data_IF_850111213581
#
_entry.id   IF_850111213581
#
_cell.length_a   1.000
_cell.length_b   1.000
_cell.length_c   1.000
_cell.angle_alpha   90.00
_cell.angle_beta   90.00
_cell.angle_gamma   90.00
#
_symmetry.space_group_name_H-M   'P 1'
#
loop_
_entity.id
_entity.type
_entity.pdbx_description
1 polymer ?
#
# COMPACT_ATOMS: atom_id res chain seq x y z
N UNK A 1 0.00 2.69 46.86
CA UNK A 1 -1.59 2.94 46.16
C UNK A 1 -1.44 1.40 44.96
N UNK A 2 -1.87 0.69 45.18
CA UNK A 2 -1.59 -0.28 44.25
C UNK A 2 -1.96 -0.45 42.90
N UNK A 3 -0.85 -0.02 41.67
CA UNK A 3 -1.42 0.18 40.31
C UNK A 3 -1.62 -1.37 39.36
N UNK A 4 -1.85 -2.63 40.78
CA UNK A 4 -2.07 -3.88 40.47
C UNK A 4 -3.28 -4.47 40.20
N UNK A 5 -4.07 -3.12 40.63
CA UNK A 5 -5.76 -3.98 40.59
C UNK A 5 -6.37 -3.53 39.19
N UNK A 6 -6.34 -2.66 38.39
CA UNK A 6 -7.00 -2.26 37.16
C UNK A 6 -6.72 -3.14 35.85
N UNK A 7 -6.05 -3.79 35.89
CA UNK A 7 -5.84 -5.56 35.00
C UNK A 7 -6.03 -6.64 35.65
N UNK A 8 -7.16 -6.96 35.54
CA UNK A 8 -7.72 -8.15 36.35
C UNK A 8 -8.76 -8.74 35.09
N UNK A 9 -8.12 -9.97 34.33
CA UNK A 9 -8.78 -10.12 33.30
C UNK A 9 -10.49 -11.03 33.78
N UNK A 10 -11.09 -10.02 32.85
CA UNK A 10 -12.50 -11.43 32.73
C UNK A 10 -12.52 -12.13 32.02
N UNK A 11 -13.13 -13.22 31.99
CA UNK A 11 -13.20 -14.73 31.34
C UNK A 11 -12.26 -15.29 30.50
N UNK A 12 -11.63 -16.43 30.75
CA UNK A 12 -10.65 -17.72 30.17
C UNK A 12 -10.49 -17.05 28.49
N UNK A 13 -10.08 -16.46 28.05
CA UNK A 13 -9.73 -16.49 26.94
C UNK A 13 -8.73 -17.50 26.25
N UNK A 14 -8.95 -18.34 25.39
CA UNK A 14 -7.83 -19.36 24.77
C UNK A 14 -6.57 -18.80 24.16
N UNK A 15 -5.33 -19.35 25.53
CA UNK A 15 -4.06 -18.89 25.33
C UNK A 15 -3.31 -18.86 23.94
N UNK A 16 -4.05 -19.97 23.27
CA UNK A 16 -3.75 -19.41 21.45
C UNK A 16 -4.22 -18.73 21.06
N UNK A 17 -5.52 -17.88 20.96
CA UNK A 17 -5.94 -16.92 20.33
C UNK A 17 -5.18 -15.39 21.02
N UNK A 18 -4.97 -15.57 22.51
CA UNK A 18 -4.24 -14.49 23.02
C UNK A 18 -2.84 -14.02 22.28
N UNK A 19 -1.99 -15.52 22.31
CA UNK A 19 -0.49 -15.41 21.18
C UNK A 19 -0.69 -15.16 19.72
N UNK A 20 -1.98 -15.32 18.89
CA UNK A 20 -2.32 -14.83 17.85
C UNK A 20 -2.03 -13.33 17.65
N UNK A 21 -3.18 -13.41 19.20
CA UNK A 21 -3.51 -11.90 18.75
C UNK A 21 -2.28 -10.82 18.97
N UNK A 22 -1.53 -11.10 19.90
CA UNK A 22 0.24 -10.25 20.00
C UNK A 22 1.02 -10.20 18.67
N UNK A 23 0.89 -11.85 18.19
CA UNK A 23 1.89 -11.77 16.87
C UNK A 23 1.08 -10.78 15.93
N UNK A 24 -0.04 -10.44 16.01
CA UNK A 24 -0.72 -9.29 15.08
C UNK A 24 -0.28 -8.14 15.51
N UNK A 25 -0.44 -8.04 16.51
CA UNK A 25 0.20 -6.03 17.45
C UNK A 25 1.72 -6.33 17.27
N UNK A 26 2.19 -7.47 17.20
CA UNK A 26 3.72 -7.25 17.01
C UNK A 26 4.24 -6.46 15.65
N UNK A 27 2.92 -7.49 14.59
CA UNK A 27 3.28 -7.04 12.97
C UNK A 27 2.89 -5.81 12.61
N UNK A 28 1.88 -5.67 13.32
CA UNK A 28 1.38 -3.78 13.06
C UNK A 28 2.51 -3.23 13.60
N UNK A 29 2.89 -3.39 14.64
CA UNK A 29 3.81 -1.98 15.22
C UNK A 29 5.02 -2.06 15.11
N UNK A 30 5.52 -3.00 14.14
CA UNK A 30 6.92 -3.32 13.85
C UNK A 30 7.10 -2.31 12.55
N UNK A 31 6.26 -1.42 12.34
CA UNK A 31 6.82 -0.88 10.90
C UNK A 31 6.62 -1.78 9.59
N UNK A 32 7.20 -2.64 9.80
CA UNK A 32 6.55 -4.03 8.38
C UNK A 32 5.42 -4.30 7.47
N UNK A 33 4.39 -3.91 8.55
CA UNK A 33 2.98 -4.28 8.01
C UNK A 33 1.92 -3.97 6.95
N UNK A 34 1.46 -4.79 5.88
CA UNK A 34 1.49 -4.14 4.82
C UNK A 34 -0.40 -4.23 4.45
N UNK A 35 -1.16 -3.75 3.52
CA UNK A 35 -1.91 -3.61 3.34
C UNK A 35 -2.86 -5.51 3.34
N UNK A 36 -2.15 -6.07 2.70
CA UNK A 36 -2.60 -7.61 2.50
C UNK A 36 -2.31 -8.12 4.59
N UNK A 37 -1.54 -7.54 5.15
CA UNK A 37 -1.82 -8.21 6.68
C UNK A 37 -2.79 -7.57 7.22
N UNK A 38 -3.20 -5.96 7.26
CA UNK A 38 -4.21 -5.83 7.27
C UNK A 38 -5.94 -6.44 6.91
N UNK A 39 -5.57 -6.76 5.90
CA UNK A 39 -6.74 -7.43 5.75
C UNK A 39 -6.36 -8.85 6.52
N UNK A 40 -6.12 -9.80 6.11
CA UNK A 40 -5.62 -10.70 6.58
C UNK A 40 -5.72 -10.89 8.48
N UNK A 41 -5.77 -9.93 9.34
CA UNK A 41 -5.70 -9.52 10.24
C UNK A 41 -7.31 -9.23 10.36
N UNK A 42 -8.36 -8.40 9.40
CA UNK A 42 -9.75 -8.59 9.31
C UNK A 42 -10.52 -9.95 9.32
N UNK A 43 -9.62 -10.57 8.84
CA UNK A 43 -10.45 -11.84 8.42
C UNK A 43 -10.04 -12.48 9.71
N UNK A 44 -9.25 -12.39 10.43
CA UNK A 44 -8.93 -13.25 11.37
C UNK A 44 -9.74 -13.08 12.39
N UNK A 45 -9.46 -11.39 12.71
CA UNK A 45 -10.62 -11.03 13.90
C UNK A 45 -12.58 -11.41 13.72
N UNK A 46 -12.82 -11.80 12.34
CA UNK A 46 -14.40 -11.66 11.75
C UNK A 46 -14.22 -13.53 12.19
N UNK A 47 -13.02 -14.60 12.43
CA UNK A 47 -13.82 -15.43 12.41
C UNK A 47 -14.49 -16.12 13.27
N UNK A 48 -14.21 -15.52 14.63
CA UNK A 48 -15.27 -15.75 16.14
C UNK A 48 -15.26 -13.91 16.53
N UNK A 49 -16.29 -14.12 17.56
CA UNK A 49 -16.05 -13.18 18.44
C UNK A 49 -15.18 -13.21 19.26
N UNK A 50 -14.53 -14.64 19.91
CA UNK A 50 -13.46 -15.05 20.41
C UNK A 50 -12.37 -13.70 19.89
N UNK A 51 -12.24 -14.22 18.94
CA UNK A 51 -10.98 -13.75 18.31
C UNK A 51 -11.19 -12.34 17.98
N UNK A 52 -11.45 -11.40 17.60
CA UNK A 52 -12.38 -9.95 18.12
C UNK A 52 -11.69 -9.81 19.88
N UNK A 53 -12.14 -10.53 20.59
CA UNK A 53 -12.61 -10.03 22.00
C UNK A 53 -10.50 -10.44 22.53
N UNK A 54 -9.74 -11.69 21.95
CA UNK A 54 -8.67 -11.77 22.04
C UNK A 54 -7.78 -10.69 21.79
N UNK A 55 -7.81 -10.12 20.28
CA UNK A 55 -7.34 -8.83 19.90
C UNK A 55 -7.69 -7.81 20.60
N UNK A 56 -8.43 -7.03 20.70
CA UNK A 56 -8.92 -5.50 21.83
C UNK A 56 -8.67 -6.15 23.36
N UNK A 57 -8.11 -7.17 24.11
CA UNK A 57 -7.64 -7.59 25.07
C UNK A 57 -6.21 -7.43 25.42
N UNK A 58 -5.64 -7.73 24.22
CA UNK A 58 -3.89 -7.65 23.60
C UNK A 58 -4.10 -6.38 23.34
N UNK A 59 -4.61 -5.56 22.59
CA UNK A 59 -4.43 -4.60 22.85
C UNK A 59 -4.56 -3.25 23.68
N UNK A 60 -5.76 -3.30 24.94
CA UNK A 60 -6.15 -2.80 25.90
C UNK A 60 -4.47 -2.63 26.48
N UNK A 61 -3.72 -4.03 27.07
CA UNK A 61 -2.58 -4.22 27.70
C UNK A 61 -1.78 -3.71 27.13
N UNK A 62 -1.38 -3.63 25.79
CA UNK A 62 -0.50 -2.99 25.13
C UNK A 62 -0.65 -1.14 25.60
N UNK A 63 -1.84 -0.56 25.23
CA UNK A 63 -1.91 0.47 26.19
C UNK A 63 -1.13 1.17 27.59
N UNK A 64 -1.38 0.20 28.26
CA UNK A 64 -1.12 0.03 29.47
C UNK A 64 0.22 -0.02 29.98
N UNK A 65 0.96 -0.69 28.49
CA UNK A 65 2.34 -0.97 29.09
C UNK A 65 3.36 0.33 28.62
N UNK A 66 2.56 1.07 27.61
CA UNK A 66 3.20 2.60 26.53
C UNK A 66 4.18 3.34 27.42
N UNK A 67 3.06 3.58 28.85
CA UNK A 67 4.07 4.90 29.41
C UNK A 67 5.16 4.56 30.58
N UNK A 68 5.08 2.92 30.85
CA UNK A 68 6.28 2.41 31.26
C UNK A 68 7.63 1.95 29.98
N UNK A 69 6.94 2.27 28.68
CA UNK A 69 7.79 1.62 28.10
C UNK A 69 8.69 2.75 27.55
N UNK A 70 7.76 4.40 27.55
CA UNK A 70 8.41 5.52 26.99
C UNK A 70 9.28 5.65 28.40
N UNK A 71 8.81 5.79 29.60
CA UNK A 71 9.86 6.05 30.43
C UNK A 71 11.33 5.63 30.81
N UNK A 72 11.22 3.70 30.42
CA UNK A 72 12.48 3.39 30.60
C UNK A 72 13.41 3.92 28.97
N UNK A 73 12.78 4.37 28.00
CA UNK A 73 13.84 4.84 26.93
C UNK A 73 14.02 6.20 27.22
N UNK A 74 13.28 7.13 27.90
CA UNK A 74 13.86 8.35 28.72
C UNK A 74 15.06 8.21 29.44
N UNK A 75 14.80 7.40 30.20
CA UNK A 75 16.15 6.80 30.78
C UNK A 75 17.62 6.25 29.94
N UNK A 76 17.27 5.40 29.27
CA UNK A 76 18.42 4.87 28.65
C UNK A 76 19.35 5.88 27.30
N UNK A 77 19.11 6.98 27.58
CA UNK A 77 19.80 7.56 26.56
C UNK A 77 21.58 6.98 27.03
N UNK A 78 22.02 6.94 25.72
CA UNK A 78 23.60 6.44 26.02
C UNK A 78 24.58 7.52 26.16
N UNK A 79 24.75 7.79 27.47
CA UNK A 79 26.44 8.65 26.97
C UNK A 79 27.22 7.76 26.35
N UNK A 80 27.64 8.64 25.29
CA UNK A 80 29.26 8.61 24.60
C UNK A 80 29.95 7.70 24.87
N UNK A 81 29.92 6.47 24.50
CA UNK A 81 30.94 5.56 24.55
C UNK A 81 31.91 5.25 23.12
N UNK A 82 32.89 5.54 23.64
CA UNK A 82 33.92 5.69 22.46
C UNK A 82 34.22 4.43 21.48
N UNK A 83 35.00 4.69 20.34
CA UNK A 83 35.32 3.85 19.04
C UNK A 83 36.47 3.25 20.04
N UNK A 84 35.96 1.36 20.04
CA UNK A 84 36.87 0.54 20.38
C UNK A 84 35.84 -0.77 20.43
N UNK A 85 35.04 -1.45 19.18
CA UNK A 85 34.88 -3.12 19.33
C UNK A 85 34.22 -2.95 17.70
N UNK A 86 35.41 -3.51 16.99
CA UNK A 86 35.49 -4.09 15.93
C UNK A 86 35.73 -5.64 15.87
N UNK A 87 34.95 -6.55 16.06
CA UNK A 87 35.48 -8.42 16.16
C UNK A 87 33.82 -8.61 16.31
N UNK A 88 32.94 -9.19 15.08
CA UNK A 88 31.84 -9.84 15.36
C UNK A 88 31.56 -10.16 14.22
N UNK A 89 31.83 -10.08 13.24
CA UNK A 89 31.69 -9.82 11.59
C UNK A 89 30.94 -11.05 11.14
N UNK A 90 30.54 -11.78 11.81
CA UNK A 90 29.72 -13.39 11.06
C UNK A 90 28.45 -13.72 11.04
N UNK A 91 27.57 -13.07 12.54
CA UNK A 91 26.40 -12.75 12.38
C UNK A 91 25.83 -11.83 11.76
N UNK A 92 26.56 -10.59 11.56
CA UNK A 92 25.60 -9.24 11.00
C UNK A 92 25.56 -9.55 8.94
N UNK A 93 26.00 -10.40 8.50
CA UNK A 93 25.72 -10.76 7.31
C UNK A 93 24.28 -11.18 6.62
N UNK A 94 24.13 -11.85 7.76
CA UNK A 94 22.93 -12.70 7.56
C UNK A 94 21.51 -11.66 8.03
N UNK A 95 21.78 -10.93 8.93
CA UNK A 95 21.33 -10.01 9.10
C UNK A 95 20.64 -8.33 8.04
N UNK A 96 21.99 -8.61 7.40
CA UNK A 96 21.61 -7.76 6.75
C UNK A 96 20.80 -7.97 5.14
N UNK A 97 21.15 -9.16 5.19
CA UNK A 97 19.99 -9.81 3.82
C UNK A 97 19.31 -10.43 4.70
N UNK A 98 18.75 -10.36 5.81
CA UNK A 98 17.16 -10.41 6.49
C UNK A 98 16.59 -8.79 6.02
N UNK A 99 16.96 -7.89 6.59
CA UNK A 99 16.97 -6.38 6.62
C UNK A 99 16.42 -6.32 5.24
N UNK A 100 17.26 -6.54 4.49
CA UNK A 100 17.26 -5.91 3.31
C UNK A 100 15.72 -6.31 2.05
N UNK A 101 15.47 -7.74 3.06
CA UNK A 101 14.07 -8.06 2.29
C UNK A 101 12.79 -7.13 3.15
N UNK A 102 13.19 -6.84 4.16
CA UNK A 102 12.04 -6.19 4.59
C UNK A 102 12.10 -4.58 5.28
N UNK A 103 13.11 -4.40 4.62
CA UNK A 103 13.25 -2.50 4.48
C UNK A 103 12.52 -1.74 3.15
N UNK A 104 12.95 -2.79 2.08
CA UNK A 104 12.79 -2.27 0.76
C UNK A 104 11.18 -2.46 0.46
N UNK A 105 10.43 -1.48 0.32
CA UNK A 105 9.45 -2.33 -0.50
C UNK A 105 9.36 -2.38 -1.98
N UNK A 106 8.54 -3.35 -2.03
CA UNK A 106 8.89 -3.97 -3.31
C UNK A 106 10.16 -5.49 -3.20
N UNK A 107 10.72 -5.47 -2.12
CA UNK A 107 11.21 -6.61 -2.08
C UNK A 107 12.44 -6.50 -2.62
N UNK A 108 13.34 -7.78 -3.66
CA UNK A 108 14.52 -7.55 -4.17
C UNK A 108 14.13 -7.04 -5.63
N UNK A 109 13.00 -7.09 -6.33
CA UNK A 109 12.09 -6.69 -7.56
C UNK A 109 12.92 -4.86 -7.08
N UNK A 110 12.50 -4.43 -6.00
CA UNK A 110 12.82 -2.80 -5.38
C UNK A 110 14.42 -2.41 -6.06
N UNK A 111 15.16 -3.49 -5.75
CA UNK A 111 16.88 -3.15 -6.19
C UNK A 111 16.98 -2.78 -7.61
N UNK A 112 15.99 -3.46 -8.08
CA UNK A 112 16.28 -3.73 -9.89
C UNK A 112 15.92 -2.54 -10.82
N UNK A 113 15.03 -1.78 -9.62
CA UNK A 113 13.96 -0.82 -10.59
C UNK A 113 14.67 0.31 -10.93
N UNK A 114 14.81 0.66 -11.96
CA UNK A 114 15.25 1.82 -13.04
C UNK A 114 15.03 3.42 -12.21
N UNK A 115 13.68 3.53 -12.39
CA UNK A 115 12.90 4.52 -11.65
C UNK A 115 11.88 3.56 -10.02
N UNK A 116 12.02 4.46 -9.51
CA UNK A 116 11.69 4.33 -7.81
C UNK A 116 10.89 5.77 -7.34
N UNK A 117 9.31 5.69 -6.55
CA UNK A 117 8.95 6.68 -5.91
C UNK A 117 8.64 6.17 -4.08
N UNK A 118 8.92 6.62 -3.36
CA UNK A 118 8.67 6.06 -1.87
C UNK A 118 7.26 6.80 -1.96
N UNK A 119 7.00 6.41 -0.68
CA UNK A 119 5.27 6.56 -0.16
C UNK A 119 5.16 8.38 -0.18
N UNK A 120 3.73 8.57 -0.62
CA UNK A 120 3.47 9.73 -0.94
C UNK A 120 4.13 10.61 -2.27
N UNK A 121 5.60 9.91 -2.78
CA UNK A 121 6.66 10.61 -3.46
C UNK A 121 5.59 10.81 -5.02
N UNK A 122 5.96 11.53 -6.06
CA UNK A 122 5.16 11.76 -6.90
C UNK A 122 6.94 12.30 -8.18
N UNK A 123 6.52 11.65 -9.06
CA UNK A 123 8.17 11.91 -9.92
C UNK A 123 7.80 12.02 -11.45
N UNK A 124 8.33 12.83 -12.05
CA UNK A 124 8.07 12.63 -13.46
C UNK A 124 9.30 11.91 -14.21
N UNK A 125 9.28 11.33 -15.22
CA UNK A 125 10.31 10.69 -15.72
C UNK A 125 10.10 11.16 -17.20
N UNK A 126 11.32 11.57 -17.77
CA UNK A 126 11.67 11.72 -19.69
C UNK A 126 12.31 10.73 -19.96
N UNK A 127 11.37 10.17 -20.93
CA UNK A 127 12.27 8.42 -21.07
C UNK A 127 12.89 8.83 -22.28
N UNK A 128 12.34 9.08 -23.88
CA UNK A 128 12.69 9.71 -24.60
C UNK A 128 11.96 10.71 -25.29
N UNK A 129 12.20 11.45 -26.81
CA UNK A 129 11.67 12.23 -27.46
C UNK A 129 10.04 11.74 -27.52
N UNK A 130 9.19 12.61 -26.85
CA UNK A 130 7.73 12.70 -27.30
C UNK A 130 7.42 11.21 -26.58
N UNK A 131 7.84 10.96 -25.40
CA UNK A 131 7.53 9.77 -24.07
C UNK A 131 8.04 10.31 -22.95
N UNK A 132 6.58 10.14 -22.09
CA UNK A 132 7.21 10.96 -20.72
C UNK A 132 6.27 10.22 -19.47
N UNK A 133 6.72 9.63 -18.51
CA UNK A 133 6.11 8.89 -17.39
C UNK A 133 6.00 9.82 -16.33
N UNK A 134 4.94 9.69 -15.75
CA UNK A 134 4.28 10.73 -14.40
C UNK A 134 4.40 9.20 -13.21
N UNK A 135 5.17 8.81 -12.88
CA UNK A 135 5.01 8.01 -11.15
C UNK A 135 4.33 8.80 -10.24
N UNK A 136 3.28 7.83 -9.55
CA UNK A 136 2.81 8.03 -8.85
C UNK A 136 3.31 7.19 -7.31
N UNK A 137 2.80 7.65 -6.55
CA UNK A 137 2.82 6.98 -4.45
C UNK A 137 3.96 5.42 -5.18
N UNK A 138 4.66 4.75 -4.53
CA UNK A 138 4.78 3.80 -4.47
C UNK A 138 5.54 2.94 -5.92
N UNK A 139 5.97 3.43 -6.75
CA UNK A 139 6.14 2.85 -8.20
C UNK A 139 7.33 2.34 -8.27
N UNK A 140 7.19 1.41 -9.28
CA UNK A 140 8.72 0.93 -9.55
C UNK A 140 8.62 0.20 -10.64
N UNK A 141 9.32 0.87 -11.99
CA UNK A 141 9.38 0.46 -13.28
C UNK A 141 10.75 0.11 -13.62
N UNK A 142 11.07 -0.58 -14.62
CA UNK A 142 12.39 -1.16 -15.19
C UNK A 142 12.41 -0.92 -16.60
N UNK A 143 13.33 -0.22 -17.22
CA UNK A 143 13.97 -0.51 -18.24
C UNK A 143 13.38 -1.83 -19.29
N UNK A 144 13.28 -1.88 -20.02
CA UNK A 144 13.10 -3.26 -20.77
C UNK A 144 13.48 -3.15 -22.44
N UNK A 145 14.44 -3.80 -23.22
CA UNK A 145 15.04 -3.63 -24.42
C UNK A 145 13.93 -5.04 -25.09
N UNK A 146 12.66 -4.45 -25.66
CA UNK A 146 12.10 -5.56 -26.46
C UNK A 146 12.58 -6.12 -27.93
N UNK A 147 14.23 -5.41 -27.95
CA UNK A 147 14.54 -5.47 -29.34
C UNK A 147 14.30 -4.88 -30.37
N UNK A 148 14.69 -4.58 -32.18
CA UNK A 148 14.30 -4.17 -33.04
C UNK A 148 14.59 -2.56 -32.60
N UNK A 149 14.86 -1.92 -31.66
CA UNK A 149 15.01 -0.91 -31.42
C UNK A 149 14.02 0.10 -30.91
N UNK A 150 13.03 -0.84 -30.62
CA UNK A 150 11.81 -0.36 -29.76
C UNK A 150 11.89 -0.20 -28.00
N UNK A 151 10.94 1.01 -27.95
CA UNK A 151 11.26 1.45 -26.65
C UNK A 151 10.52 0.25 -25.56
N UNK A 152 11.02 -0.29 -24.20
CA UNK A 152 10.07 -1.25 -23.48
C UNK A 152 10.53 -0.58 -22.15
N UNK A 153 9.18 -0.79 -21.11
CA UNK A 153 8.93 -0.44 -20.01
C UNK A 153 8.55 -1.29 -19.17
N UNK A 154 8.97 -2.28 -17.80
CA UNK A 154 7.76 -2.47 -17.31
C UNK A 154 7.46 -2.41 -15.98
N UNK A 155 6.36 -2.08 -15.46
CA UNK A 155 5.75 -1.43 -14.45
C UNK A 155 5.46 -3.14 -13.39
N UNK A 156 6.74 -2.55 -12.47
CA UNK A 156 6.57 -3.71 -11.51
C UNK A 156 5.45 -3.87 -10.21
N UNK A 157 5.40 -2.34 -9.82
CA UNK A 157 4.24 -1.76 -8.94
C UNK A 157 4.23 -0.38 -8.88
N UNK A 158 2.75 -0.22 -8.24
CA UNK A 158 2.39 1.06 -7.99
C UNK A 158 1.71 1.54 -9.44
N UNK A 159 1.70 2.78 -9.86
CA UNK A 159 1.05 3.47 -10.82
C UNK A 159 1.60 4.68 -11.53
N UNK A 160 1.58 4.68 -12.94
CA UNK A 160 1.88 5.36 -13.83
C UNK A 160 1.19 5.58 -14.81
N UNK A 161 1.05 7.25 -15.09
CA UNK A 161 0.35 7.64 -16.49
C UNK A 161 1.87 7.80 -17.53
N UNK A 162 1.14 7.13 -18.83
CA UNK A 162 2.13 7.14 -19.24
C UNK A 162 1.88 8.25 -21.03
N UNK A 163 2.55 8.67 -21.40
CA UNK A 163 2.67 9.59 -22.58
C UNK A 163 3.62 9.07 -23.71
N UNK A 164 2.64 9.03 -24.49
CA UNK A 164 3.52 8.43 -26.03
C UNK A 164 2.75 9.20 -27.02
N UNK A 165 3.77 10.66 -27.41
CA UNK A 165 3.25 11.17 -28.87
C UNK A 165 4.22 10.30 -29.64
N UNK A 166 5.25 9.62 -29.50
CA UNK A 166 5.95 8.79 -30.72
C UNK A 166 5.75 7.85 -31.69
N UNK A 167 6.33 8.25 -32.66
CA UNK A 167 5.65 7.22 -34.19
C UNK A 167 6.43 5.79 -33.85
N UNK A 168 7.35 5.38 -32.57
CA UNK A 168 7.75 4.22 -32.30
C UNK A 168 7.00 3.89 -31.26
N UNK A 169 6.32 2.78 -31.59
CA UNK A 169 5.66 2.02 -30.40
C UNK A 169 6.47 1.61 -28.89
N UNK A 170 5.49 2.32 -28.13
CA UNK A 170 6.36 1.67 -26.54
C UNK A 170 5.81 0.59 -26.18
N UNK A 171 6.21 -0.32 -25.87
CA UNK A 171 6.06 -1.72 -25.47
C UNK A 171 6.02 -1.53 -23.43
N UNK A 172 4.61 -1.49 -23.04
CA UNK A 172 4.51 -2.11 -21.95
C UNK A 172 4.12 -3.14 -21.00
N UNK A 173 5.18 -3.95 -20.43
CA UNK A 173 4.76 -4.93 -19.64
C UNK A 173 4.22 -4.75 -17.89
N UNK A 174 3.44 -5.27 -17.50
CA UNK A 174 2.60 -5.13 -16.18
C UNK A 174 1.76 -6.57 -15.33
N UNK A 175 2.47 -7.24 -15.07
CA UNK A 175 1.87 -8.75 -14.62
C UNK A 175 1.90 -9.14 -15.63
N UNK A 176 1.23 -10.01 -16.13
CA UNK A 176 1.40 -11.31 -17.76
C UNK A 176 1.29 -10.53 -18.58
N UNK A 177 0.76 -8.97 -18.51
CA UNK A 177 0.17 -8.48 -20.07
C UNK A 177 1.27 -7.18 -20.61
N UNK A 178 1.16 -7.51 -21.87
CA UNK A 178 1.81 -6.51 -22.47
C UNK A 178 0.74 -5.38 -23.44
N UNK A 179 1.11 -4.44 -23.25
CA UNK A 179 0.42 -3.05 -23.56
C UNK A 179 1.55 -2.52 -24.97
N UNK A 180 0.71 -1.91 -26.14
CA UNK A 180 1.70 -1.20 -27.45
C UNK A 180 0.80 0.39 -27.15
N UNK A 181 1.48 0.90 -27.16
CA UNK A 181 1.32 2.33 -27.41
C UNK A 181 1.79 3.11 -28.54
N UNK A 182 1.51 3.67 -29.47
CA UNK A 182 1.56 5.00 -30.04
C UNK A 182 1.95 6.30 -29.82
N UNK A 183 0.76 6.52 -29.93
CA UNK A 183 0.02 7.74 -30.20
C UNK A 183 -0.96 8.31 -28.56
N UNK A 184 -0.62 7.20 -27.71
CA UNK A 184 -1.92 7.42 -26.30
C UNK A 184 -1.44 8.07 -25.34
N UNK A 185 -2.21 8.15 -24.52
CA UNK A 185 -2.14 8.41 -23.45
C UNK A 185 -2.91 7.77 -22.34
N UNK A 186 -2.47 7.19 -21.12
CA UNK A 186 -3.14 6.43 -20.56
C UNK A 186 -2.37 6.15 -19.07
N UNK A 187 -3.40 5.64 -18.07
CA UNK A 187 -2.98 4.98 -16.77
C UNK A 187 -3.15 3.51 -17.04
N UNK A 188 -1.53 3.34 -15.88
CA UNK A 188 -1.12 2.16 -15.64
C UNK A 188 -1.10 1.61 -14.29
N UNK A 189 -2.07 0.66 -13.63
CA UNK A 189 -1.62 0.64 -12.47
C UNK A 189 -1.03 -0.82 -12.07
N UNK A 190 -0.54 -1.09 -10.85
CA UNK A 190 -0.15 -2.70 -10.90
C UNK A 190 -0.20 -2.45 -9.15
N UNK A 191 -1.44 -3.33 -8.44
CA UNK A 191 -1.41 -2.98 -6.92
C UNK A 191 -1.63 -4.36 -6.36
N UNK A 192 -1.33 -5.07 -5.79
CA UNK A 192 -2.14 -6.79 -5.09
C UNK A 192 -2.08 -7.62 -6.19
N UNK A 193 -1.53 -7.63 -6.77
CA UNK A 193 -1.32 -8.62 -8.16
C UNK A 193 -2.34 -8.29 -9.45
N UNK A 194 -3.06 -7.31 -9.05
CA UNK A 194 -4.17 -6.78 -9.87
C UNK A 194 -3.45 -5.36 -10.93
N UNK A 195 -4.32 -5.46 -12.37
CA UNK A 195 -3.43 -4.32 -13.28
C UNK A 195 -4.66 -4.25 -13.63
N UNK A 196 -4.50 -2.59 -13.78
CA UNK A 196 -5.98 -1.58 -13.94
C UNK A 196 -5.19 -0.53 -15.28
N UNK A 197 -5.67 -1.01 -16.37
CA UNK A 197 -5.22 -0.16 -17.46
C UNK A 197 -6.50 0.89 -18.15
N UNK A 198 -5.94 1.78 -17.83
CA UNK A 198 -6.95 3.03 -18.41
C UNK A 198 -6.63 3.69 -19.13
N UNK A 199 -7.17 3.80 -20.35
CA UNK A 199 -6.81 4.74 -21.96
C UNK A 199 -7.81 6.07 -21.42
N UNK A 200 -6.62 6.76 -21.40
CA UNK A 200 -7.63 8.53 -21.08
C UNK A 200 -7.48 9.08 -22.61
N UNK A 201 -6.48 8.87 -23.62
CA UNK A 201 -6.69 10.02 -25.29
C UNK A 201 -5.56 8.88 -25.90
N UNK A 202 -6.51 8.60 -26.96
CA UNK A 202 -5.71 7.51 -28.11
C UNK A 202 -6.80 6.49 -28.04
N UNK A 203 -5.57 5.34 -28.61
CA UNK A 203 -6.09 3.89 -28.06
C UNK A 203 -4.77 3.15 -28.07
N UNK A 204 -5.05 1.84 -27.42
CA UNK A 204 -3.75 1.30 -26.85
C UNK A 204 -4.26 -0.55 -27.36
N UNK A 205 -3.30 -1.04 -27.60
CA UNK A 205 -3.62 -2.87 -27.57
C UNK A 205 -3.31 -3.41 -26.29
N UNK A 206 -3.97 -4.31 -25.69
CA UNK A 206 -3.42 -5.28 -24.40
C UNK A 206 -3.54 -6.45 -24.60
N UNK A 207 -2.18 -7.47 -24.94
CA UNK A 207 -2.24 -8.40 -24.61
C UNK A 207 -1.82 -9.46 -23.64
N UNK A 208 -3.25 -9.88 -23.73
CA UNK A 208 -3.14 -10.53 -22.16
C UNK A 208 -3.83 -12.19 -22.35
N UNK A 209 -3.67 -13.14 -21.80
CA UNK A 209 -4.17 -14.60 -21.63
C UNK A 209 -4.43 -14.86 -22.64
N UNK A 210 -3.18 -14.94 -24.08
CA UNK A 210 -3.60 -15.26 -25.43
C UNK A 210 -5.01 -14.07 -25.59
N UNK A 211 -5.15 -13.19 -25.58
CA UNK A 211 -6.51 -12.60 -26.09
C UNK A 211 -5.79 -11.06 -26.66
N UNK A 212 -6.30 -10.63 -27.94
CA UNK A 212 -5.55 -9.21 -27.65
C UNK A 212 -6.82 -8.07 -27.77
N UNK A 213 -6.95 -7.17 -26.93
CA UNK A 213 -7.61 -6.17 -27.04
C UNK A 213 -7.46 -4.76 -26.98
N UNK A 214 -8.00 -4.18 -27.34
CA UNK A 214 -7.82 -2.78 -28.01
C UNK A 214 -9.00 -1.91 -27.09
N UNK A 215 -8.15 -0.94 -26.05
CA UNK A 215 -8.52 -0.17 -25.37
C UNK A 215 -8.45 1.30 -26.18
N UNK A 216 -9.87 1.86 -25.76
CA UNK A 216 -10.19 3.09 -26.79
C UNK A 216 -9.92 4.14 -25.80
N UNK A 217 -10.43 5.36 -25.75
CA UNK A 217 -10.28 6.95 -25.20
C UNK A 217 -11.57 6.58 -23.75
N UNK A 218 -11.60 6.60 -23.06
CA UNK A 218 -12.42 6.39 -21.54
C UNK A 218 -12.86 4.90 -21.24
N UNK A 219 -11.97 4.14 -21.50
CA UNK A 219 -12.39 2.87 -21.29
C UNK A 219 -11.12 2.02 -20.92
N UNK A 220 -11.60 1.17 -19.57
CA UNK A 220 -10.65 0.42 -18.40
C UNK A 220 -10.95 -0.93 -18.85
N UNK A 221 -9.55 -1.40 -18.35
CA UNK A 221 -9.14 -2.86 -18.40
C UNK A 221 -8.60 -3.64 -16.99
N UNK A 222 -9.34 -4.70 -16.50
CA UNK A 222 -8.65 -4.83 -15.60
C UNK A 222 -8.67 -6.30 -15.63
N UNK A 223 -7.15 -7.17 -14.93
CA UNK A 223 -6.58 -8.35 -15.37
C UNK A 223 -5.29 -8.39 -14.18
N UNK A 224 -5.60 -9.93 -13.90
CA UNK A 224 -4.98 -10.55 -12.92
C UNK A 224 -4.67 -12.21 -13.37
N UNK A 225 -3.27 -12.59 -12.73
CA UNK A 225 -3.11 -14.13 -13.29
C UNK A 225 -3.88 -14.73 -13.72
N UNK A 226 -5.54 -14.86 -13.44
CA UNK A 226 -6.57 -15.61 -12.98
C UNK A 226 -7.38 -15.37 -14.05
N UNK A 227 -8.10 -14.08 -14.41
CA UNK A 227 -8.72 -13.38 -14.89
C UNK A 227 -8.34 -12.30 -15.63
N UNK A 228 -9.49 -12.20 -16.79
CA UNK A 228 -9.46 -10.71 -17.49
C UNK A 228 -10.59 -10.73 -17.64
N UNK A 229 -10.48 -9.14 -17.24
CA UNK A 229 -12.19 -8.41 -17.40
C UNK A 229 -12.66 -8.27 -18.90
N UNK A 230 -13.91 -7.47 -18.73
CA UNK A 230 -14.05 -6.63 -20.05
C UNK A 230 -13.81 -5.49 -19.85
N UNK A 231 -13.65 -4.55 -21.43
CA UNK A 231 -13.96 -3.06 -21.32
C UNK A 231 -14.71 -2.42 -20.05
N UNK A 232 -14.55 -1.31 -19.51
CA UNK A 232 -15.57 -0.63 -18.77
C UNK A 232 -15.52 0.85 -19.12
N UNK A 233 -16.39 1.59 -19.28
CA UNK A 233 -16.71 2.74 -19.10
C UNK A 233 -16.35 3.74 -17.87
N UNK A 234 -15.23 4.73 -17.75
CA UNK A 234 -14.98 5.62 -16.70
C UNK A 234 -14.61 6.84 -17.21
N UNK A 235 -14.60 7.41 -16.28
CA UNK A 235 -14.05 9.08 -16.33
C UNK A 235 -12.68 9.09 -16.31
N UNK A 236 -11.60 9.38 -16.85
CA UNK A 236 -10.50 9.39 -17.12
C UNK A 236 -9.57 10.45 -16.21
N UNK A 237 -10.88 11.71 -15.69
CA UNK A 237 -10.57 12.63 -14.80
C UNK A 237 -10.31 12.41 -13.72
N UNK A 238 -10.80 11.35 -13.56
CA UNK A 238 -10.98 10.86 -11.73
C UNK A 238 -9.73 9.75 -11.34
N UNK A 239 -9.74 9.24 -12.51
CA UNK A 239 -8.52 8.17 -12.95
C UNK A 239 -6.98 8.91 -12.25
N UNK A 240 -6.73 9.88 -13.34
CA UNK A 240 -5.56 10.67 -12.70
C UNK A 240 -5.44 12.14 -12.15
N UNK A 241 -6.55 12.30 -11.02
CA UNK A 241 -7.15 13.21 -10.82
C UNK A 241 -5.58 13.31 -9.23
N UNK A 242 -5.17 11.94 -8.94
CA UNK A 242 -3.73 11.91 -7.97
C UNK A 242 -2.65 13.15 -8.77
N UNK A 243 -2.74 13.07 -9.90
CA UNK A 243 -1.37 14.01 -10.39
C UNK A 243 -1.96 15.55 -9.86
N UNK A 244 -3.36 16.12 -9.20
CA UNK A 244 -3.68 17.45 -9.15
C UNK A 244 -3.23 17.30 -7.84
N UNK A 245 -2.79 16.05 -6.79
CA UNK A 245 -2.64 15.84 -5.66
C UNK A 245 -4.08 15.38 -4.99
N UNK A 246 -4.77 15.14 -5.40
CA UNK A 246 -6.47 14.71 -4.84
C UNK A 246 -6.72 13.31 -5.43
N UNK A 247 -7.32 12.62 -4.58
CA UNK A 247 -8.07 11.62 -4.38
C UNK A 247 -9.57 11.67 -4.38
N UNK A 248 -10.38 10.78 -5.57
CA UNK A 248 -11.55 11.16 -5.90
C UNK A 248 -12.14 9.75 -5.70
N UNK A 249 -12.77 9.57 -5.20
CA UNK A 249 -14.19 8.38 -4.32
C UNK A 249 -15.48 8.86 -4.54
N UNK A 250 -16.27 7.85 -6.03
CA UNK A 250 -17.22 7.87 -6.28
C UNK A 250 -17.77 6.59 -5.71
N UNK A 251 -19.20 6.49 -4.98
CA UNK A 251 -19.39 5.46 -4.32
C UNK A 251 -18.55 4.09 -4.14
N UNK A 252 -17.56 4.70 -3.93
CA UNK A 252 -16.57 3.59 -3.17
C UNK A 252 -16.72 2.72 -1.80
N UNK A 253 -16.69 1.76 -1.33
CA UNK A 253 -16.35 1.20 -0.30
C UNK A 253 -15.22 2.34 0.63
N UNK A 254 -15.82 2.13 1.84
CA UNK A 254 -14.63 2.54 2.81
C UNK A 254 -13.69 2.05 2.86
N UNK A 255 -13.39 0.50 2.76
CA UNK A 255 -12.54 -0.14 2.58
C UNK A 255 -11.19 -0.22 1.13
N UNK A 256 -12.36 0.50 0.30
CA UNK A 256 -11.46 0.71 -0.95
C UNK A 256 -11.09 2.45 -0.93
N UNK A 257 -11.80 3.31 0.37
CA UNK A 257 -10.97 4.47 0.35
C UNK A 257 -9.80 4.55 1.11
N UNK A 258 -9.63 3.55 2.30
CA UNK A 258 -8.77 2.98 3.19
C UNK A 258 -7.79 2.50 2.52
N UNK A 259 -7.75 1.48 1.55
CA UNK A 259 -6.23 0.69 1.23
C UNK A 259 -6.18 1.99 0.24
N UNK A 260 -6.78 2.91 -0.71
CA UNK A 260 -5.95 3.71 -1.58
C UNK A 260 -5.38 5.39 -0.45
N UNK A 261 -6.13 5.36 0.18
CA UNK A 261 -5.02 6.88 1.17
C UNK A 261 -4.07 6.17 2.29
N UNK A 262 -3.65 4.41 2.05
CA UNK A 262 -2.66 3.89 3.51
C UNK A 262 -1.44 3.54 1.71
N UNK A 263 -1.89 3.95 0.57
CA UNK A 263 -0.42 4.44 -0.43
C UNK A 263 0.21 5.52 -0.08
N UNK A 264 -0.61 6.69 0.44
CA UNK A 264 -0.34 7.82 -0.06
C UNK A 264 0.24 8.25 1.75
N UNK A 265 0.17 7.61 2.83
CA UNK A 265 0.69 7.74 3.64
C UNK A 265 1.53 6.94 4.71
N UNK A 266 2.65 7.72 5.48
CA UNK A 266 3.35 6.72 6.68
C UNK A 266 2.73 6.02 7.10
N UNK A 267 2.77 5.10 7.89
CA UNK A 267 2.06 4.09 8.59
C UNK A 267 0.75 3.80 7.91
N UNK A 268 -0.15 3.06 8.68
CA UNK A 268 -1.54 2.03 8.26
C UNK A 268 -2.56 3.04 9.02
N UNK A 269 -3.67 2.52 8.07
CA UNK A 269 -5.22 2.74 8.80
C UNK A 269 -5.68 1.41 8.24
N UNK A 270 -6.29 0.62 9.60
CA UNK A 270 -6.98 -0.48 9.69
C UNK A 270 -8.53 -0.28 10.38
N UNK A 271 -8.83 -0.47 9.36
CA UNK A 271 -10.63 -0.32 9.40
C UNK A 271 -10.90 -2.07 10.10
N UNK A 272 -11.22 -2.17 11.52
CA UNK A 272 -12.00 -3.45 12.17
C UNK A 272 -13.51 -3.96 11.71
N UNK A 273 -14.26 -2.77 11.93
CA UNK A 273 -15.43 -3.00 11.61
C UNK A 273 -15.81 -3.09 10.12
N UNK A 274 -16.12 -4.69 9.87
CA UNK A 274 -16.52 -5.06 8.84
C UNK A 274 -18.14 -4.00 8.05
N UNK A 275 -18.88 -3.78 8.46
CA UNK A 275 -19.95 -3.59 8.48
C UNK A 275 -19.81 -1.55 7.55
N UNK A 276 -18.86 -1.06 8.26
CA UNK A 276 -18.56 0.09 8.22
C UNK A 276 -17.40 -0.02 7.09
N UNK A 277 -16.65 -1.13 6.71
CA UNK A 277 -15.61 -0.99 5.55
C UNK A 277 -16.54 -0.93 4.41
N UNK A 278 -18.39 -1.58 4.10
CA UNK A 278 -18.79 -1.45 3.25
C UNK A 278 -19.38 -0.24 2.67
N UNK A 279 -19.88 0.45 3.79
CA UNK A 279 -20.14 1.75 4.03
C UNK A 279 -19.87 2.30 2.34
N UNK A 280 -20.42 2.92 1.34
CA UNK A 280 -20.37 3.53 0.20
C UNK A 280 -20.12 5.14 0.69
N UNK A 281 -19.04 5.68 -0.11
CA UNK A 281 -18.30 7.18 0.23
C UNK A 281 -18.91 7.73 -0.73
N UNK A 282 -18.64 8.91 -1.03
CA UNK A 282 -18.95 9.96 -2.11
C UNK A 282 -17.79 11.46 -1.54
N UNK A 283 -16.20 11.35 -2.02
CA UNK A 283 -15.84 12.34 -1.35
C UNK A 283 -14.48 12.83 -2.22
N UNK A 284 -13.97 13.51 -1.74
CA UNK A 284 -12.22 14.30 -2.50
C UNK A 284 -11.52 14.60 -0.93
N UNK A 285 -10.28 13.65 -1.19
CA UNK A 285 -9.64 14.16 -0.51
C UNK A 285 -8.19 14.62 -1.09
N UNK A 286 -7.35 15.66 -0.68
CA UNK A 286 -5.88 16.40 -1.27
C UNK A 286 -5.01 15.60 -0.42
N UNK A 287 -4.37 15.12 -1.04
CA UNK A 287 -3.24 13.97 -0.23
C UNK A 287 -2.74 15.22 1.15
N UNK A 288 -2.22 16.45 0.68
CA UNK A 288 -1.71 16.51 2.36
C UNK A 288 -2.69 16.66 3.41
N UNK A 289 -3.87 16.27 3.21
CA UNK A 289 -5.16 16.35 4.15
C UNK A 289 -4.91 14.74 5.18
N UNK A 290 -4.54 13.77 4.06
CA UNK A 290 -4.18 12.05 4.85
C UNK A 290 -4.12 12.26 6.22
N UNK A 291 -2.97 13.21 6.70
CA UNK A 291 -2.19 12.77 7.92
C UNK A 291 -3.95 12.79 8.88
N UNK A 292 -5.19 13.22 8.48
CA UNK A 292 -5.64 13.94 9.78
C UNK A 292 -7.18 12.88 9.17
N UNK A 293 -7.37 12.33 8.00
CA UNK A 293 -7.95 11.35 7.64
C UNK A 293 -8.99 10.52 8.90
N UNK A 294 -8.14 9.60 9.60
CA UNK A 294 -8.42 8.72 10.60
C UNK A 294 -9.61 9.51 11.73
N UNK A 295 -8.86 10.96 12.24
CA UNK A 295 -10.71 11.71 12.74
C UNK A 295 -11.26 12.22 11.97
N UNK A 296 -11.35 12.15 10.29
CA UNK A 296 -12.89 12.73 9.57
C UNK A 296 -13.19 11.16 9.95
N UNK A 297 -12.84 10.22 9.45
CA UNK A 297 -13.50 9.20 9.28
C UNK A 297 -14.46 8.71 11.08
N UNK A 298 -13.43 8.59 11.43
CA UNK A 298 -13.98 9.00 13.43
C UNK A 298 -15.04 9.68 13.41
N UNK A 299 -15.25 11.13 13.01
CA UNK A 299 -16.47 12.19 12.97
C UNK A 299 -17.66 12.21 12.45
N UNK A 300 -17.30 11.36 11.31
CA UNK A 300 -18.48 10.97 9.98
C UNK A 300 -19.11 9.55 10.31
N UNK A 301 -18.44 8.64 10.96
CA UNK A 301 -19.05 7.27 11.09
C UNK A 301 -18.96 6.96 12.23
N UNK A 302 -18.25 7.28 13.54
CA UNK A 302 -19.11 7.32 15.10
C UNK A 302 -17.75 6.58 15.28
N UNK A 303 -16.33 5.91 14.64
CA UNK A 303 -15.71 5.17 14.77
C UNK A 303 -14.92 5.57 15.58
N UNK A 304 -14.38 4.54 16.35
CA UNK A 304 -13.00 4.30 17.61
C UNK A 304 -11.83 4.41 16.76
N UNK A 305 -11.01 5.29 17.45
CA UNK A 305 -9.64 5.62 16.48
C UNK A 305 -8.77 5.29 17.66
N UNK A 306 -7.81 4.39 17.78
CA UNK A 306 -7.02 3.50 18.18
C UNK A 306 -5.42 3.56 17.91
N UNK A 307 -4.76 4.58 17.99
CA UNK A 307 -3.62 4.69 17.51
C UNK A 307 -2.09 4.02 18.19
N UNK A 308 -1.71 2.95 17.51
CA UNK A 308 -0.54 2.42 17.37
C UNK A 308 0.58 3.11 16.83
N UNK A 309 1.97 2.43 17.60
CA UNK A 309 3.55 2.82 17.38
C UNK A 309 3.51 2.62 15.61
N UNK A 310 4.68 3.21 15.01
CA UNK A 310 4.28 3.21 13.87
C UNK A 310 3.37 3.53 12.43
N UNK A 311 3.02 4.37 13.35
CA UNK A 311 1.91 5.38 12.95
C UNK A 311 1.02 4.92 12.03
N UNK A 312 0.40 3.42 12.85
CA UNK A 312 -0.85 2.66 12.85
C UNK A 312 -1.96 2.73 13.27
N UNK A 313 -2.86 3.48 12.70
CA UNK A 313 -4.12 3.60 13.57
C UNK A 313 -5.47 2.73 12.84
N UNK A 314 -5.80 2.11 14.20
CA UNK A 314 -7.21 1.16 13.99
C UNK A 314 -8.52 2.10 14.25
N UNK A 315 -9.38 1.61 13.47
CA UNK A 315 -11.13 1.96 13.39
C UNK A 315 -11.84 1.23 13.38
N UNK A 316 -12.67 1.11 14.91
CA UNK A 316 -13.39 -0.13 15.04
C UNK A 316 -14.74 0.51 15.46
#
# INVERSE_FOLDING_TARGET
>A
MNIFSICTPQASADPQLLREAQDWLVLLTSGRATVADARALRQWCAQSPQHAAAFEHTKALWHCLQPVAQQLEQQSRPRHLGRRAFLGGAIAASAALFMVRFTVPGGFAGLTADFATDVGEQRRVDLAEGMRLELNTQTRISRRDPGAGEQGIELLEGEVEVFSHSTQALKVQAGDGWLSARQARFNLRNTDHQVCVTCIEGSLQVAVAGRSIRLDSGRQLTYDARAVGEPIAVDPRSVIAWREQVLVFDNASLNTVISEINRYRPGMLVLLNAELGQRKVQARFNLNQLAGVALLIRDAYGAKCTELPGGVVLLS
#
